data_IF_021057570757
#
_entry.id   IF_021057570757
#
_cell.length_a   1.000
_cell.length_b   1.000
_cell.length_c   1.000
_cell.angle_alpha   90.00
_cell.angle_beta   90.00
_cell.angle_gamma   90.00
#
_symmetry.space_group_name_H-M   'P 1'
#
loop_
_entity.id
_entity.type
_entity.pdbx_description
1 polymer ?
#
# COMPACT_ATOMS: atom_id res chain seq x y z
N UNK A 1 -7.30 -20.38 27.64
CA UNK A 1 -7.72 -20.19 25.92
C UNK A 1 -6.94 -20.62 25.31
N UNK A 2 -7.37 -21.04 23.95
CA UNK A 2 -6.44 -22.10 23.34
C UNK A 2 -5.69 -21.11 22.36
N UNK A 3 -4.77 -21.41 21.48
CA UNK A 3 -3.84 -19.95 20.75
C UNK A 3 -4.22 -19.34 20.12
N UNK A 4 -5.48 -20.10 19.21
CA UNK A 4 -6.13 -19.54 18.36
C UNK A 4 -7.30 -18.17 18.73
N UNK A 5 -7.72 -18.62 20.20
CA UNK A 5 -8.80 -17.54 20.40
C UNK A 5 -7.53 -16.31 20.88
N UNK A 6 -6.36 -16.71 21.82
CA UNK A 6 -5.35 -15.51 21.75
C UNK A 6 -5.08 -14.99 20.46
N UNK A 7 -4.84 -15.53 19.19
CA UNK A 7 -4.35 -14.75 17.74
C UNK A 7 -5.44 -13.87 17.98
N UNK A 8 -6.67 -14.43 17.86
CA UNK A 8 -7.97 -13.57 17.19
C UNK A 8 -8.37 -12.32 17.88
N UNK A 9 -8.07 -13.11 19.76
CA UNK A 9 -8.26 -11.33 20.71
C UNK A 9 -6.81 -10.63 20.14
N UNK A 10 -6.14 -10.91 20.23
CA UNK A 10 -4.69 -10.00 19.28
C UNK A 10 -4.83 -9.14 18.45
N UNK A 11 -5.50 -9.76 17.43
CA UNK A 11 -5.97 -9.34 16.09
C UNK A 11 -6.89 -8.16 16.29
N UNK A 12 -8.34 -8.46 17.20
CA UNK A 12 -9.04 -7.66 17.06
C UNK A 12 -8.77 -6.52 17.82
N UNK A 13 -7.34 -6.71 18.90
CA UNK A 13 -7.09 -5.68 19.80
C UNK A 13 -6.30 -4.61 18.50
N UNK A 14 -5.53 -5.04 17.71
CA UNK A 14 -4.19 -4.50 16.75
C UNK A 14 -5.59 -3.64 16.13
N UNK A 15 -6.19 -4.34 15.45
CA UNK A 15 -7.50 -3.33 14.68
C UNK A 15 -7.68 -1.84 15.36
N UNK A 16 -8.72 -2.46 16.33
CA UNK A 16 -8.90 -1.33 17.30
C UNK A 16 -8.36 -0.47 17.69
N UNK A 17 -6.96 -0.91 18.27
CA UNK A 17 -5.52 0.30 18.50
C UNK A 17 -5.49 1.26 17.45
N UNK A 18 -5.00 0.25 15.85
CA UNK A 18 -5.03 0.93 14.71
C UNK A 18 -5.97 2.54 14.52
N UNK A 19 -7.40 1.65 14.44
CA UNK A 19 -8.98 3.02 14.25
C UNK A 19 -8.43 4.06 15.24
N UNK A 20 -8.01 3.70 16.37
CA UNK A 20 -7.90 4.60 17.25
C UNK A 20 -6.89 6.02 17.01
N UNK A 21 -5.97 4.77 17.29
CA UNK A 21 -4.65 5.84 16.14
C UNK A 21 -4.72 6.05 14.86
N UNK A 22 -5.22 6.27 13.74
CA UNK A 22 -6.15 6.94 12.40
C UNK A 22 -7.31 8.16 13.18
N UNK A 23 -8.15 7.57 14.21
CA UNK A 23 -9.00 8.86 14.46
C UNK A 23 -8.39 9.95 15.21
N UNK A 24 -7.11 9.65 16.03
CA UNK A 24 -6.31 10.91 16.93
C UNK A 24 -5.41 11.66 15.52
N UNK A 25 -5.62 11.13 14.82
CA UNK A 25 -4.53 11.87 13.75
C UNK A 25 -3.10 11.49 13.65
N UNK A 26 -2.66 10.65 14.43
CA UNK A 26 -1.42 10.04 14.96
C UNK A 26 -0.56 9.34 13.77
N UNK A 27 -1.64 8.98 12.76
CA UNK A 27 -1.29 8.25 11.99
C UNK A 27 -1.22 9.22 10.65
N UNK A 28 -0.43 9.98 10.87
CA UNK A 28 -0.24 10.95 10.00
C UNK A 28 0.81 10.38 8.28
N UNK A 29 0.97 10.64 7.41
CA UNK A 29 1.43 10.10 6.46
C UNK A 29 3.25 10.50 6.71
N UNK A 30 3.66 9.73 7.33
CA UNK A 30 5.18 10.31 7.53
C UNK A 30 5.82 9.12 6.82
N UNK A 31 7.14 10.01 6.35
CA UNK A 31 8.72 9.22 5.71
C UNK A 31 8.50 7.57 6.60
N UNK A 32 8.31 6.35 5.70
CA UNK A 32 8.06 5.25 5.90
C UNK A 32 6.95 4.73 6.32
N UNK A 33 5.53 5.27 5.94
CA UNK A 33 4.69 5.00 6.53
C UNK A 33 4.05 3.61 5.27
N UNK A 34 5.11 3.69 4.74
CA UNK A 34 4.64 2.00 3.60
C UNK A 34 5.27 0.87 4.05
N UNK A 35 6.03 1.12 5.35
CA UNK A 35 6.59 -0.29 5.75
C UNK A 35 5.51 -1.04 6.87
N UNK A 36 4.61 -0.48 7.18
CA UNK A 36 3.46 -1.22 8.13
C UNK A 36 2.53 -2.08 7.41
N UNK A 37 2.14 -1.63 6.03
CA UNK A 37 1.41 -2.61 5.45
C UNK A 37 2.50 -3.66 4.75
N UNK A 38 3.79 -3.09 4.12
CA UNK A 38 4.93 -3.67 3.92
C UNK A 38 5.02 -5.25 5.12
N UNK A 39 5.33 -4.70 6.31
CA UNK A 39 5.72 -5.63 7.40
C UNK A 39 4.31 -6.72 7.72
N UNK A 40 3.19 -5.76 7.67
CA UNK A 40 2.21 -6.69 7.64
C UNK A 40 2.14 -7.90 7.01
N UNK A 41 2.18 -7.69 5.54
CA UNK A 41 1.99 -8.51 4.24
C UNK A 41 2.95 -9.77 4.38
N UNK A 42 4.12 -9.40 5.12
CA UNK A 42 5.46 -9.70 5.23
C UNK A 42 5.00 -11.62 6.16
N UNK A 43 4.19 -10.59 7.35
CA UNK A 43 4.15 -11.17 8.64
C UNK A 43 2.47 -12.39 8.55
N UNK A 44 1.61 -11.63 7.54
CA UNK A 44 0.30 -12.59 7.12
C UNK A 44 0.99 -13.78 5.75
N UNK A 45 1.87 -13.63 4.91
CA UNK A 45 1.89 -14.52 4.21
C UNK A 45 2.68 -15.44 4.91
N UNK A 46 3.69 -15.31 5.80
CA UNK A 46 4.65 -16.20 6.45
C UNK A 46 3.48 -17.14 7.29
N UNK A 47 2.33 -16.37 8.26
CA UNK A 47 1.42 -17.04 8.60
C UNK A 47 1.07 -17.90 7.80
N UNK A 48 0.28 -17.11 6.52
CA UNK A 48 -0.44 -18.23 5.77
C UNK A 48 0.20 -19.29 5.41
N UNK A 49 1.42 -19.37 5.05
CA UNK A 49 2.36 -20.38 4.50
C UNK A 49 2.47 -21.67 5.29
N UNK A 50 2.38 -21.41 6.72
CA UNK A 50 2.28 -22.14 7.92
C UNK A 50 1.30 -22.92 7.91
N UNK A 51 0.07 -21.69 7.66
CA UNK A 51 -1.35 -22.61 7.67
C UNK A 51 -1.98 -23.82 6.76
N UNK A 52 -0.80 -23.27 5.60
CA UNK A 52 -1.38 -23.84 4.33
C UNK A 52 -0.30 -25.54 4.15
N UNK A 53 0.95 -25.22 5.19
CA UNK A 53 1.50 -26.61 5.24
C UNK A 53 1.05 -27.64 6.20
N UNK A 54 -0.05 -26.47 7.25
CA UNK A 54 -0.35 -27.92 8.41
C UNK A 54 -1.84 -28.42 8.01
N UNK A 55 -2.52 -27.49 7.02
CA UNK A 55 -4.28 -27.05 6.84
C UNK A 55 -4.48 -27.82 5.46
N UNK A 56 -3.83 -27.91 4.65
CA UNK A 56 -3.34 -28.29 3.12
C UNK A 56 -3.71 -26.52 2.29
N UNK A 57 -3.72 -26.21 1.10
CA UNK A 57 -3.40 -25.44 0.43
C UNK A 57 -5.40 -24.89 0.30
N UNK A 58 -5.89 -25.67 0.51
CA UNK A 58 -7.77 -25.68 0.25
C UNK A 58 -8.71 -25.76 1.52
N UNK A 59 -7.89 -25.47 2.50
CA UNK A 59 -8.17 -25.69 4.00
C UNK A 59 -9.17 -24.72 4.45
N UNK A 60 -8.40 -23.78 3.74
CA UNK A 60 -9.82 -22.25 3.88
C UNK A 60 -10.77 -22.59 3.39
N UNK A 61 -11.32 -23.09 2.27
CA UNK A 61 -12.43 -23.21 1.82
C UNK A 61 -13.57 -24.04 2.70
N UNK A 62 -12.64 -24.98 3.23
CA UNK A 62 -13.94 -25.42 4.30
C UNK A 62 -14.47 -25.00 5.35
N UNK A 63 -13.36 -24.29 5.62
CA UNK A 63 -13.60 -22.86 6.76
C UNK A 63 -14.96 -21.78 6.23
N UNK A 64 -14.74 -21.42 5.23
CA UNK A 64 -15.97 -20.46 4.69
C UNK A 64 -17.30 -21.59 4.13
N UNK A 65 -17.01 -22.26 4.13
CA UNK A 65 -18.50 -22.94 3.84
C UNK A 65 -19.24 -24.46 4.90
N UNK A 66 -18.52 -24.51 6.26
CA UNK A 66 -18.48 -25.48 6.87
C UNK A 66 -20.65 -24.67 7.46
N UNK A 67 -20.70 -23.32 7.69
CA UNK A 67 -22.02 -23.28 8.12
C UNK A 67 -21.99 -21.39 7.66
N UNK A 68 -23.39 -21.15 8.37
CA UNK A 68 -23.70 -19.66 7.65
C UNK A 68 -22.73 -18.63 8.09
N UNK A 69 -22.24 -18.55 9.37
CA UNK A 69 -21.45 -18.09 9.76
C UNK A 69 -19.74 -17.43 9.01
N UNK A 70 -19.43 -19.13 8.55
CA UNK A 70 -18.34 -19.11 7.64
C UNK A 70 -18.80 -18.40 6.23
N UNK A 71 -19.67 -18.67 5.93
CA UNK A 71 -20.29 -18.27 4.72
C UNK A 71 -20.37 -16.61 4.43
N UNK A 72 -20.92 -16.06 5.99
CA UNK A 72 -20.86 -14.63 5.65
C UNK A 72 -19.61 -13.70 6.09
N UNK A 73 -18.48 -14.55 6.96
CA UNK A 73 -17.09 -14.04 6.90
C UNK A 73 -16.63 -14.14 5.45
N UNK A 74 -17.14 -15.15 4.56
CA UNK A 74 -16.57 -14.70 3.23
C UNK A 74 -16.67 -13.89 2.69
N UNK A 75 -18.24 -13.46 2.53
CA UNK A 75 -18.77 -12.44 1.98
C UNK A 75 -18.45 -10.97 2.55
N UNK A 76 -18.26 -10.94 3.75
CA UNK A 76 -17.74 -9.72 4.45
C UNK A 76 -16.01 -9.56 3.32
N UNK A 77 -15.04 -10.08 4.09
CA UNK A 77 -13.88 -10.50 2.96
C UNK A 77 -13.57 -10.42 1.41
N UNK A 78 -14.66 -10.43 0.94
CA UNK A 78 -14.64 -10.07 -0.67
C UNK A 78 -15.11 -9.16 -0.53
N UNK A 79 -16.01 -8.47 -0.12
CA UNK A 79 -16.67 -6.91 -0.09
C UNK A 79 -15.85 -6.10 0.60
N UNK A 80 -14.96 -6.41 1.35
CA UNK A 80 -13.96 -5.45 2.10
C UNK A 80 -12.62 -5.25 0.76
N UNK A 81 -12.47 -6.46 0.36
CA UNK A 81 -11.64 -6.72 -0.76
C UNK A 81 -11.30 -5.57 -1.88
N UNK A 82 -13.06 -5.78 -2.28
CA UNK A 82 -13.63 -5.30 -3.36
C UNK A 82 -13.61 -3.82 -3.06
N UNK A 83 -13.59 -3.15 -1.83
CA UNK A 83 -13.60 -2.08 -1.48
C UNK A 83 -12.52 -1.36 -1.73
N UNK A 84 -11.13 -2.19 -0.94
CA UNK A 84 -9.81 -1.75 -1.14
C UNK A 84 -9.32 -1.82 -2.32
N UNK A 85 -9.64 -2.80 -3.17
CA UNK A 85 -9.48 -2.75 -4.70
C UNK A 85 -9.68 -1.20 -5.47
N UNK A 86 -11.12 -1.10 -5.01
CA UNK A 86 -11.61 -0.07 -6.25
C UNK A 86 -10.94 1.61 -5.82
N UNK A 87 -10.79 1.80 -4.10
CA UNK A 87 -9.83 2.82 -3.83
C UNK A 87 -7.95 2.45 -3.93
N UNK A 88 -7.42 1.51 -4.36
CA UNK A 88 -6.10 1.30 -4.60
C UNK A 88 -5.92 1.05 -6.25
N UNK A 89 -7.11 0.96 -7.00
CA UNK A 89 -6.61 0.51 -8.61
C UNK A 89 -6.74 2.41 -8.92
N UNK A 90 -6.80 3.02 -8.51
CA UNK A 90 -6.95 4.62 -8.77
C UNK A 90 -5.75 5.36 -8.71
N UNK A 91 -4.86 5.27 -7.54
CA UNK A 91 -3.49 5.25 -7.26
C UNK A 91 -2.83 4.52 -7.90
N UNK A 92 -2.85 3.37 -7.98
CA UNK A 92 -1.75 2.43 -8.93
C UNK A 92 -1.59 2.64 -10.04
N UNK A 93 -2.91 3.03 -10.89
CA UNK A 93 -2.46 3.79 -12.36
C UNK A 93 -1.80 4.73 -12.51
N UNK A 94 -1.93 5.86 -11.33
CA UNK A 94 -1.37 7.51 -11.53
C UNK A 94 0.34 6.95 -11.42
N UNK A 95 0.80 5.52 -10.43
CA UNK A 95 1.73 5.46 -10.58
C UNK A 95 2.14 4.54 -11.62
N UNK A 96 1.38 4.20 -12.76
CA UNK A 96 1.76 2.99 -13.64
C UNK A 96 1.92 1.62 -13.38
N UNK A 97 1.45 1.75 -12.25
CA UNK A 97 1.71 -0.26 -11.60
C UNK A 97 0.37 -1.20 -12.93
N UNK A 98 1.55 -2.02 -13.03
CA UNK A 98 0.79 -2.76 -14.15
C UNK A 98 -0.56 -3.69 -13.32
N UNK A 99 -1.75 -3.25 -13.46
CA UNK A 99 -3.36 -3.46 -12.72
C UNK A 99 -3.66 -5.30 -12.65
N UNK A 100 -3.32 -5.60 -14.07
CA UNK A 100 -3.06 -6.82 -13.97
C UNK A 100 -2.53 -7.63 -13.31
N UNK A 101 -1.64 -7.51 -13.34
CA UNK A 101 -0.21 -8.57 -12.26
C UNK A 101 -0.92 -8.07 -10.74
N UNK A 102 -1.12 -7.00 -10.37
CA UNK A 102 -1.61 -7.20 -9.32
C UNK A 102 -2.54 -7.50 -8.97
N UNK A 103 -3.91 -7.87 -9.32
CA UNK A 103 -5.02 -8.27 -9.57
C UNK A 103 -4.93 -9.73 -9.46
N UNK A 104 -3.97 -10.02 -10.09
CA UNK A 104 -3.81 -11.63 -9.73
C UNK A 104 -2.78 -12.18 -9.03
N UNK A 105 -2.19 -10.84 -8.25
CA UNK A 105 -1.43 -11.26 -6.68
C UNK A 105 -2.97 -11.51 -5.79
N UNK A 106 -3.81 -10.24 -5.81
CA UNK A 106 -4.95 -10.57 -5.39
C UNK A 106 -5.80 -11.24 -5.00
N UNK A 107 -6.02 -11.82 -5.94
CA UNK A 107 -7.09 -12.87 -6.35
C UNK A 107 -6.06 -14.20 -5.25
N UNK A 108 -5.10 -14.45 -6.09
CA UNK A 108 -4.30 -15.57 -4.93
C UNK A 108 -4.16 -15.55 -3.91
N UNK A 109 -3.29 -14.25 -3.00
CA UNK A 109 -3.35 -14.35 -1.94
C UNK A 109 -4.21 -13.37 -0.95
N UNK A 110 -5.17 -12.94 -1.30
CA UNK A 110 -6.32 -11.67 -0.36
C UNK A 110 -5.94 -10.60 -0.29
N UNK A 111 -5.65 -10.12 1.29
CA UNK A 111 -5.30 -9.66 2.17
C UNK A 111 -3.83 -8.81 1.56
N UNK A 112 -3.00 -10.07 1.61
CA UNK A 112 -1.73 -10.01 0.94
C UNK A 112 -1.28 -9.56 0.50
N UNK A 113 -1.76 -9.74 -1.10
CA UNK A 113 -1.96 -8.71 -2.37
C UNK A 113 -2.15 -7.49 -1.91
N UNK A 114 -3.31 -6.88 -1.43
CA UNK A 114 -4.01 -5.77 -1.19
C UNK A 114 -2.93 -5.01 -0.43
N UNK A 115 -2.20 -5.03 0.90
CA UNK A 115 -1.17 -5.15 1.89
C UNK A 115 -0.20 -4.43 1.04
N UNK A 116 0.79 -5.19 0.32
CA UNK A 116 1.57 -5.04 -0.77
C UNK A 116 1.49 -4.18 -1.67
N UNK A 117 0.32 -4.17 -2.43
CA UNK A 117 -0.22 -3.26 -3.40
C UNK A 117 -0.19 -1.65 -2.53
N UNK A 118 -1.27 -1.98 -1.27
CA UNK A 118 -0.70 -0.93 -0.71
C UNK A 118 0.63 0.23 -0.41
N UNK A 119 1.20 -0.74 0.00
CA UNK A 119 2.82 -0.67 0.50
C UNK A 119 3.36 -0.21 -0.48
N UNK A 120 3.35 -0.37 -2.09
CA UNK A 120 4.15 -0.08 -3.31
C UNK A 120 3.24 1.36 -3.66
N UNK A 121 2.34 1.46 -3.52
CA UNK A 121 1.83 2.64 -3.83
C UNK A 121 2.11 4.05 -2.84
N UNK A 122 2.12 3.45 -1.76
CA UNK A 122 2.55 4.80 -0.53
C UNK A 122 4.81 4.80 -0.32
N UNK A 123 5.06 3.80 -1.21
CA UNK A 123 6.35 3.85 -0.96
C UNK A 123 6.72 4.92 -2.92
N UNK A 124 5.94 4.37 -3.53
CA UNK A 124 6.67 5.79 -4.95
C UNK A 124 5.70 6.93 -4.48
N UNK A 125 4.60 6.85 -3.95
CA UNK A 125 4.61 8.44 -3.39
C UNK A 125 5.63 9.31 -2.46
N UNK A 126 5.74 8.60 -1.64
CA UNK A 126 6.94 9.33 -0.52
C UNK A 126 8.35 9.33 -1.68
N UNK A 127 8.56 8.87 -2.69
CA UNK A 127 9.64 8.69 -3.43
C UNK A 127 9.75 10.00 -4.19
N UNK A 128 9.04 10.14 -4.71
CA UNK A 128 8.33 11.19 -6.03
C UNK A 128 7.81 12.68 -5.04
N UNK A 129 7.66 12.94 -3.75
CA UNK A 129 7.65 14.02 -3.05
C UNK A 129 9.11 14.22 -2.79
N UNK A 130 9.93 13.35 -2.56
CA UNK A 130 11.46 13.31 -2.12
C UNK A 130 11.93 13.82 -3.28
N UNK A 131 11.71 13.56 -4.94
CA UNK A 131 12.18 14.24 -5.83
C UNK A 131 11.87 15.44 -6.33
N UNK A 132 10.40 15.80 -5.94
CA UNK A 132 10.08 16.98 -6.28
C UNK A 132 10.84 18.02 -5.66
N UNK A 133 11.54 17.50 -4.22
CA UNK A 133 11.87 18.96 -3.77
C UNK A 133 13.45 18.95 -3.85
N UNK A 134 14.06 18.50 -4.62
CA UNK A 134 15.34 18.46 -5.45
C UNK A 134 15.71 19.85 -5.56
N UNK A 135 16.65 20.78 -5.39
CA UNK A 135 16.43 22.13 -5.97
C UNK A 135 17.50 21.88 -7.19
N UNK A 136 17.20 21.56 -8.03
CA UNK A 136 18.14 21.07 -9.30
C UNK A 136 17.01 21.93 -10.54
N UNK A 137 16.05 21.88 -10.51
CA UNK A 137 15.38 22.48 -11.32
C UNK A 137 15.38 23.80 -11.25
N UNK A 138 15.71 24.74 -11.18
CA UNK A 138 16.09 26.20 -10.71
C UNK A 138 16.94 26.45 -11.48
N UNK A 139 18.02 25.96 -11.58
CA UNK A 139 19.24 26.12 -13.06
C UNK A 139 18.83 27.48 -13.59
N UNK A 140 18.21 28.68 -14.02
CA UNK A 140 18.71 29.05 -15.06
C UNK A 140 20.21 29.30 -15.71
N UNK A 141 19.86 29.09 -17.12
CA UNK A 141 20.64 29.16 -17.98
C UNK A 141 21.21 30.80 -18.06
N UNK A 142 22.14 31.04 -16.82
CA UNK A 142 22.44 32.53 -17.02
C UNK A 142 23.64 33.04 -18.05
N UNK A 143 23.03 33.32 -18.71
CA UNK A 143 24.05 34.15 -20.54
C UNK A 143 23.97 35.76 -20.10
N UNK A 144 24.36 36.22 -19.51
CA UNK A 144 25.11 37.29 -19.72
C UNK A 144 26.79 37.43 -19.50
N UNK A 145 27.45 37.62 -20.74
CA UNK A 145 28.42 38.80 -20.61
C UNK A 145 28.69 38.63 -22.14
N UNK A 146 28.80 39.43 -22.87
CA UNK A 146 29.97 40.02 -23.92
C UNK A 146 29.56 41.58 -24.50
N UNK A 147 29.75 42.40 -23.46
CA UNK A 147 29.48 44.16 -24.14
C UNK A 147 31.00 43.88 -24.85
N UNK A 148 31.11 44.58 -26.47
CA UNK A 148 31.94 45.06 -26.94
C UNK A 148 31.35 44.74 -28.28
N UNK A 149 31.32 46.51 -28.89
CA UNK A 149 31.91 47.19 -29.73
C UNK A 149 31.20 48.30 -30.12
N UNK A 150 31.63 49.26 -30.21
CA UNK A 150 31.14 50.98 -29.98
C UNK A 150 31.07 51.56 -31.73
N UNK A 151 30.00 52.27 -32.00
CA UNK A 151 30.12 53.12 -33.19
C UNK A 151 28.70 54.19 -33.25
N UNK A 152 29.60 55.16 -33.53
CA UNK A 152 28.42 56.79 -33.19
C UNK A 152 28.41 57.14 -34.75
N UNK A 153 27.52 57.16 -35.91
CA UNK A 153 27.47 58.13 -36.96
C UNK A 153 26.16 58.28 -36.89
N UNK A 154 24.94 59.70 -36.79
CA UNK A 154 25.82 61.05 -37.27
C UNK A 154 24.53 61.61 -38.22
N UNK A 155 24.44 62.73 -37.58
CA UNK A 155 24.25 64.04 -38.26
C UNK A 155 21.96 63.13 -38.50
#
# INVERSE_FOLDING_TARGET
MTMETILAVAGALAFLIYVLLTLTGWVRMRPGTWLLPAALAVLFFLGSLAAVWKESPLGFWTEHTRNLWGTQIWFDLLLAAALAWTLLAAPARKHRMALPVWLLLVLVSGSIGLLAMAARILYLRQHQALDGDSPVSSAEPGGTDEGANAAPKGR
#
